data_IF_706430954401
#
_entry.id   IF_706430954401
#
_cell.length_a   1.000
_cell.length_b   1.000
_cell.length_c   1.000
_cell.angle_alpha   90.00
_cell.angle_beta   90.00
_cell.angle_gamma   90.00
#
_symmetry.space_group_name_H-M   'P 1'
#
loop_
_entity.id
_entity.type
_entity.pdbx_description
1 polymer ?
#
# COMPACT_ATOMS: atom_id res chain seq x y z
N UNK A 1 6.61 6.16 -5.16
CA UNK A 1 5.78 5.18 -4.84
C UNK A 1 5.49 5.31 -3.58
N UNK A 2 3.95 5.06 -3.23
CA UNK A 2 2.86 4.81 -1.95
C UNK A 2 2.74 3.71 -1.42
N UNK A 3 2.83 3.51 -0.47
CA UNK A 3 1.90 2.25 0.35
C UNK A 3 1.23 2.94 1.60
N UNK A 4 -0.09 1.96 1.92
CA UNK A 4 -0.32 2.61 2.85
C UNK A 4 -0.59 1.11 3.50
N UNK A 5 -0.59 1.58 4.60
CA UNK A 5 -0.71 0.50 6.10
C UNK A 5 -1.90 0.53 6.79
N UNK A 6 -2.91 -0.08 6.71
CA UNK A 6 -4.13 0.90 7.11
C UNK A 6 -4.53 -0.06 8.88
N UNK A 7 -4.57 0.38 9.55
CA UNK A 7 -4.66 -0.47 11.11
C UNK A 7 -6.05 0.03 11.52
N UNK A 8 -6.91 -0.95 11.70
CA UNK A 8 -8.27 -0.72 12.43
C UNK A 8 -8.36 -1.73 13.61
N UNK A 9 -9.32 -0.90 14.83
CA UNK A 9 -9.43 -1.85 16.17
C UNK A 9 -10.76 -2.41 15.62
N UNK A 10 -10.87 -3.91 15.60
CA UNK A 10 -12.27 -4.78 16.19
C UNK A 10 -12.31 -5.31 16.79
N UNK A 11 -12.79 -5.63 18.08
CA UNK A 11 -13.40 -6.18 19.02
C UNK A 11 -12.04 -6.20 19.83
N UNK A 12 -11.26 -4.83 20.33
CA UNK A 12 -10.22 -5.04 21.16
C UNK A 12 -8.71 -5.52 20.25
N UNK A 13 -8.43 -6.22 19.10
CA UNK A 13 -7.87 -6.46 18.37
C UNK A 13 -7.09 -5.28 17.22
N UNK A 14 -6.17 -5.42 17.14
CA UNK A 14 -5.64 -4.51 16.09
C UNK A 14 -5.43 -5.21 14.61
N UNK A 15 -6.18 -5.04 14.05
CA UNK A 15 -6.31 -5.42 12.28
C UNK A 15 -5.30 -4.32 11.18
N UNK A 16 -4.95 -5.25 10.46
CA UNK A 16 -4.54 -5.05 9.16
C UNK A 16 -4.98 -4.80 8.07
N UNK A 17 -5.83 -4.01 7.11
CA UNK A 17 -6.21 -4.73 6.02
C UNK A 17 -5.77 -4.87 5.04
N UNK A 18 -5.58 -5.92 3.96
CA UNK A 18 -4.21 -6.19 2.94
C UNK A 18 -5.66 -7.03 1.78
N UNK A 19 -5.21 -6.66 0.72
CA UNK A 19 -5.39 -7.68 -0.29
C UNK A 19 -4.17 -7.73 -1.23
N UNK A 20 -4.68 -9.47 -1.56
CA UNK A 20 -3.66 -10.28 -2.12
C UNK A 20 -3.43 -9.98 -4.15
N UNK A 21 -1.93 -9.60 -4.28
CA UNK A 21 -1.71 -9.38 -5.45
C UNK A 21 -2.37 -10.55 -6.47
N UNK A 22 -2.92 -10.41 -7.52
CA UNK A 22 -3.68 -11.96 -8.42
C UNK A 22 -3.31 -10.99 -10.19
N UNK A 23 -2.64 -10.34 -10.13
CA UNK A 23 -1.96 -10.28 -11.28
C UNK A 23 -0.38 -10.48 -11.81
N UNK A 24 -0.75 -11.54 -12.55
CA UNK A 24 0.70 -12.36 -12.78
C UNK A 24 1.85 -11.57 -13.58
N UNK A 25 1.27 -10.27 -13.56
CA UNK A 25 2.64 -9.25 -15.00
C UNK A 25 2.93 -8.51 -13.53
N UNK A 26 2.54 -8.20 -12.14
CA UNK A 26 2.50 -7.46 -11.25
C UNK A 26 3.66 -7.53 -10.44
N UNK A 27 4.62 -7.02 -9.91
CA UNK A 27 5.75 -7.01 -8.90
C UNK A 27 5.03 -7.98 -7.94
N UNK A 28 5.42 -8.77 -7.40
CA UNK A 28 4.81 -9.07 -5.76
C UNK A 28 3.59 -10.11 -6.06
N UNK A 29 3.13 -11.07 -7.33
CA UNK A 29 2.31 -11.66 -7.50
C UNK A 29 1.98 -12.50 -6.29
N UNK A 30 1.09 -12.98 -5.70
CA UNK A 30 0.38 -13.54 -4.72
C UNK A 30 1.11 -13.20 -3.20
N UNK A 31 1.80 -12.16 -3.16
CA UNK A 31 1.81 -11.44 -2.01
C UNK A 31 0.54 -10.43 -1.03
N UNK A 32 0.73 -10.66 0.00
CA UNK A 32 -0.48 -9.74 0.54
C UNK A 32 0.42 -8.26 0.22
N UNK A 33 -0.50 -7.12 0.29
CA UNK A 33 0.05 -5.96 0.15
C UNK A 33 -1.82 -4.88 0.50
N UNK A 34 -1.49 -3.51 0.52
CA UNK A 34 -2.10 -2.67 1.07
C UNK A 34 -2.67 -1.97 -0.06
N UNK A 35 -3.30 -0.79 0.16
CA UNK A 35 -3.64 0.00 -1.04
C UNK A 35 -2.01 1.25 -1.38
N UNK A 36 -2.02 1.39 -2.51
CA UNK A 36 -1.18 2.29 -3.06
C UNK A 36 -0.18 2.20 -4.52
N UNK A 37 0.23 3.39 -4.95
CA UNK A 37 0.57 3.41 -6.09
C UNK A 37 1.90 4.57 -6.30
N UNK A 38 1.00 4.94 -7.78
CA UNK A 38 2.05 6.18 -8.17
C UNK A 38 2.14 7.63 -7.66
N UNK A 39 2.40 8.57 -7.30
CA UNK A 39 2.49 9.88 -7.38
C UNK A 39 2.01 10.49 -9.12
N UNK A 40 1.15 10.91 -9.06
CA UNK A 40 0.92 11.85 -10.38
C UNK A 40 1.87 12.88 -10.48
N UNK A 41 2.55 13.30 -10.98
CA UNK A 41 3.81 14.35 -11.14
C UNK A 41 3.43 15.51 -11.69
N UNK A 42 2.25 15.25 -12.76
CA UNK A 42 1.69 16.37 -14.01
C UNK A 42 1.22 17.01 -12.81
N UNK A 43 0.27 16.77 -11.82
CA UNK A 43 -0.35 17.43 -10.95
C UNK A 43 0.22 18.37 -9.72
N UNK A 44 1.66 17.84 -9.73
CA UNK A 44 1.97 18.26 -8.67
C UNK A 44 1.60 16.87 -7.40
N UNK A 45 1.44 16.29 -7.78
CA UNK A 45 0.68 15.42 -6.12
C UNK A 45 1.64 15.45 -4.73
N UNK A 46 1.54 15.87 -3.61
CA UNK A 46 2.58 14.97 -2.79
C UNK A 46 2.02 13.86 -2.03
N UNK A 47 2.86 13.24 -1.61
CA UNK A 47 3.13 11.98 -1.10
C UNK A 47 1.84 11.93 -0.38
N UNK A 48 1.27 12.56 0.35
CA UNK A 48 0.14 12.35 1.22
C UNK A 48 -1.59 12.46 0.86
N UNK A 49 -1.73 12.76 -0.26
CA UNK A 49 -2.50 13.42 -1.42
C UNK A 49 -2.76 12.04 -2.27
N UNK A 50 -1.31 11.68 -2.61
CA UNK A 50 -1.26 10.26 -3.15
C UNK A 50 -1.79 9.07 -2.61
N UNK A 51 -1.15 8.67 -1.55
CA UNK A 51 -2.43 7.77 -0.84
C UNK A 51 -3.35 7.94 -0.04
N UNK A 52 -4.20 9.10 -0.32
CA UNK A 52 -5.67 9.33 0.37
C UNK A 52 -6.39 9.15 -1.16
N UNK A 53 -5.67 9.00 -2.65
CA UNK A 53 -6.01 8.87 -3.69
C UNK A 53 -6.30 7.47 -4.07
N UNK A 54 -5.47 6.58 -3.75
CA UNK A 54 -4.95 5.36 -4.25
C UNK A 54 -5.67 4.80 -3.02
N UNK A 55 -5.77 4.89 -1.84
CA UNK A 55 -6.37 4.16 -0.83
C UNK A 55 -7.97 4.51 -1.55
N UNK A 56 -8.86 5.77 -1.85
CA UNK A 56 -10.18 5.67 -2.09
C UNK A 56 -10.53 4.71 -3.22
N UNK A 57 -9.03 5.05 -4.15
CA UNK A 57 -9.32 4.70 -5.99
C UNK A 57 -9.60 2.91 -5.69
N UNK A 58 -8.75 1.97 -4.89
CA UNK A 58 -8.54 0.68 -4.81
C UNK A 58 -9.47 0.07 -3.64
N UNK A 59 -10.14 1.28 -2.55
CA UNK A 59 -11.08 0.69 -2.04
C UNK A 59 -12.32 1.23 -1.43
N UNK A 60 -12.47 2.17 -1.91
CA UNK A 60 -13.40 3.63 -1.61
C UNK A 60 -13.30 3.81 -0.40
N UNK A 61 -12.49 3.28 1.09
CA UNK A 61 -12.28 4.11 2.02
C UNK A 61 -11.41 5.74 2.14
N UNK A 62 -12.74 6.52 2.82
CA UNK A 62 -11.91 7.82 2.66
C UNK A 62 -11.54 8.37 3.79
N UNK A 63 -10.01 8.29 3.71
CA UNK A 63 -9.16 8.70 4.25
C UNK A 63 -8.86 10.06 4.93
N UNK A 64 -9.12 10.43 6.30
CA UNK A 64 -9.76 12.24 6.50
C UNK A 64 -7.93 11.95 7.54
N UNK A 65 -7.26 13.29 7.33
CA UNK A 65 -5.62 13.36 7.88
C UNK A 65 -5.21 13.29 9.30
N UNK A 66 -6.43 13.98 10.05
CA UNK A 66 -6.52 13.79 11.34
C UNK A 66 -6.13 12.10 11.98
N UNK A 67 -6.14 11.43 10.88
CA UNK A 67 -5.98 10.01 11.48
C UNK A 67 -4.64 9.70 11.12
N UNK A 68 -3.87 10.20 10.57
CA UNK A 68 -2.66 9.50 10.14
C UNK A 68 -1.58 9.76 11.27
N UNK A 69 -0.81 8.22 11.28
CA UNK A 69 0.03 8.45 12.33
C UNK A 69 1.27 8.52 11.95
N UNK A 70 1.96 8.01 11.15
CA UNK A 70 3.35 8.88 10.52
C UNK A 70 3.53 8.02 9.04
N UNK A 71 4.39 9.03 8.59
CA UNK A 71 4.94 8.60 6.92
C UNK A 71 6.22 8.27 7.27
N UNK A 72 6.72 6.95 6.53
CA UNK A 72 8.41 6.87 6.60
C UNK A 72 8.59 6.98 5.21
N UNK A 73 9.93 7.51 4.46
CA UNK A 73 10.26 7.64 3.32
C UNK A 73 11.41 6.78 3.07
N UNK A 74 11.46 5.65 2.50
CA UNK A 74 13.03 4.91 2.14
C UNK A 74 13.11 5.37 0.89
N UNK A 75 14.47 5.02 0.85
CA UNK A 75 14.66 4.80 -1.40
C UNK A 75 14.97 3.57 -1.72
N UNK A 76 14.30 3.19 -2.34
CA UNK A 76 15.08 1.50 -2.54
C UNK A 76 15.34 1.78 -4.11
N UNK A 77 16.23 0.82 -4.29
CA UNK A 77 17.21 0.71 -5.49
C UNK A 77 16.17 -0.54 -6.81
N UNK A 78 15.74 -0.01 -7.93
CA UNK A 78 15.33 -0.83 -8.38
C UNK A 78 16.00 -1.80 -9.67
N UNK A 79 16.20 -2.88 -8.83
CA UNK A 79 16.72 -3.61 -10.07
C UNK A 79 16.52 -4.48 -11.23
N UNK A 80 15.16 -3.70 -11.63
CA UNK A 80 14.58 -3.77 -13.01
C UNK A 80 14.79 -2.77 -13.76
N UNK A 81 15.09 -1.89 -13.31
CA UNK A 81 15.38 -0.29 -14.15
C UNK A 81 17.42 -0.58 -14.32
N UNK A 82 17.80 -1.16 -13.19
CA UNK A 82 19.04 -1.29 -13.13
C UNK A 82 19.55 -2.02 -14.84
N UNK A 83 18.57 -3.25 -14.95
CA UNK A 83 18.78 -4.24 -15.76
C UNK A 83 18.48 -4.28 -16.95
N UNK A 84 17.27 -3.54 -17.41
CA UNK A 84 16.56 -2.74 -18.46
C UNK A 84 17.07 -1.37 -19.40
N UNK A 85 18.03 -0.96 -18.17
CA UNK A 85 18.57 0.36 -19.08
C UNK A 85 19.78 0.94 -18.97
N UNK A 86 20.56 -0.03 -18.42
CA UNK A 86 22.16 0.60 -18.34
C UNK A 86 22.64 1.29 -17.72
N UNK A 87 21.36 1.78 -16.39
CA UNK A 87 21.87 3.03 -15.54
C UNK A 87 22.82 2.90 -14.52
N UNK A 88 22.93 3.67 -14.04
CA UNK A 88 24.20 3.56 -12.82
C UNK A 88 23.33 3.13 -11.61
N UNK A 89 24.03 2.46 -10.92
CA UNK A 89 23.21 2.20 -9.64
C UNK A 89 22.52 3.55 -8.81
N UNK A 90 23.65 4.67 -8.78
CA UNK A 90 23.00 5.98 -8.20
C UNK A 90 21.63 6.68 -9.33
N UNK A 91 21.37 6.16 -10.57
CA UNK A 91 20.28 6.46 -11.13
C UNK A 91 19.19 5.61 -10.93
N UNK A 92 19.64 4.79 -10.32
CA UNK A 92 18.10 3.58 -10.92
C UNK A 92 17.65 3.48 -8.74
N UNK A 93 17.15 4.09 -8.33
CA UNK A 93 16.62 4.42 -7.07
C UNK A 93 14.91 5.01 -7.15
N UNK A 94 14.23 4.58 -6.98
CA UNK A 94 12.70 4.75 -6.47
C UNK A 94 12.52 5.28 -4.94
N UNK A 95 11.69 6.39 -4.68
CA UNK A 95 10.88 6.80 -2.87
C UNK A 95 10.13 6.10 -2.90
N UNK A 96 10.14 5.19 -2.00
CA UNK A 96 8.88 4.54 -1.54
C UNK A 96 8.74 5.03 -0.08
N UNK A 97 7.02 5.57 -0.34
CA UNK A 97 6.57 5.94 0.98
C UNK A 97 5.45 5.18 1.84
N UNK A 98 6.10 4.68 3.09
CA UNK A 98 4.78 4.01 3.54
C UNK A 98 4.26 5.33 4.37
N UNK A 99 2.83 4.94 4.90
CA UNK A 99 2.02 6.00 5.43
C UNK A 99 1.16 4.97 6.11
N UNK A 100 1.25 5.33 7.09
CA UNK A 100 -0.13 4.43 8.46
C UNK A 100 -0.81 5.36 8.80
N UNK A 101 -2.15 4.66 8.86
CA UNK A 101 -3.12 4.96 9.43
C UNK A 101 -3.99 4.42 10.53
N UNK A 102 -4.66 4.93 11.46
CA UNK A 102 -5.48 4.29 12.33
C UNK A 102 -6.94 4.78 11.75
N UNK A 103 -7.40 3.76 11.14
CA UNK A 103 -8.84 4.31 10.83
C UNK A 103 -10.24 3.16 11.67
N UNK A 104 -10.79 3.54 12.27
CA UNK A 104 -12.41 2.99 12.42
C UNK A 104 -13.46 2.43 10.96
N UNK A 105 -12.73 1.58 10.83
CA UNK A 105 -14.10 1.02 9.47
C UNK A 105 -14.80 1.47 10.04
N UNK A 106 -16.02 2.64 9.59
CA UNK A 106 -17.35 2.31 9.47
C UNK A 106 -17.88 1.46 8.19
N UNK A 107 -17.41 1.28 7.18
CA UNK A 107 -17.74 0.43 6.03
C UNK A 107 -16.50 -0.78 5.61
N UNK A 108 -17.05 -1.58 4.81
CA UNK A 108 -16.20 -2.56 4.41
C UNK A 108 -15.54 -1.82 3.19
N UNK A 109 -14.31 -2.13 2.49
CA UNK A 109 -13.73 -1.91 1.75
C UNK A 109 -14.58 -2.28 0.52
N UNK A 110 -14.51 -2.00 -0.39
CA UNK A 110 -14.77 -2.21 -1.86
C UNK A 110 -13.99 -2.77 -2.85
N UNK A 111 -14.01 -3.81 -3.57
CA UNK A 111 -13.23 -4.33 -4.86
C UNK A 111 -13.44 -3.54 -5.82
N UNK A 112 -12.88 -2.37 -6.11
CA UNK A 112 -12.66 -1.01 -7.17
C UNK A 112 -11.91 -1.92 -8.48
N UNK A 113 -10.59 -2.58 -7.88
CA UNK A 113 -9.55 -3.26 -9.08
C UNK A 113 -9.66 -5.09 -8.60
N UNK A 114 -10.56 -6.23 -9.28
CA UNK A 114 -10.48 -7.16 -9.29
C UNK A 114 -9.73 -7.88 -10.50
N UNK A 115 -9.29 -7.18 -11.33
CA UNK A 115 -8.28 -7.46 -12.33
C UNK A 115 -6.70 -7.44 -11.65
N UNK A 116 -6.59 -6.71 -10.68
CA UNK A 116 -4.82 -6.69 -10.11
C UNK A 116 -4.77 -6.80 -8.46
N UNK A 117 -5.96 -6.99 -7.57
CA UNK A 117 -6.32 -7.17 -6.31
C UNK A 117 -7.41 -8.46 -6.35
N UNK A 118 -7.40 -9.49 -5.37
CA UNK A 118 -7.73 -10.35 -4.69
C UNK A 118 -8.76 -9.11 -3.71
N UNK A 119 -9.88 -10.25 -3.07
CA UNK A 119 -10.97 -9.30 -2.24
C UNK A 119 -9.70 -8.70 -0.94
N UNK A 120 -10.40 -7.79 -0.70
CA UNK A 120 -9.31 -7.01 0.67
C UNK A 120 -10.01 -7.92 2.08
N UNK A 121 -9.11 -8.27 2.85
CA UNK A 121 -9.08 -8.84 4.49
C UNK A 121 -8.73 -8.19 5.36
N UNK A 122 -9.11 -8.26 6.38
CA UNK A 122 -8.83 -7.98 7.67
C UNK A 122 -7.89 -8.96 8.41
N UNK A 123 -6.65 -8.87 8.56
CA UNK A 123 -5.68 -10.24 9.46
C UNK A 123 -5.21 -9.05 10.92
N UNK A 124 -5.46 -10.47 11.59
CA UNK A 124 -4.92 -9.42 13.04
C UNK A 124 -3.36 -10.04 13.26
N UNK A 125 -2.82 -8.98 13.37
CA UNK A 125 -1.20 -8.85 13.04
C UNK A 125 -0.42 -10.08 13.61
N UNK A 126 -1.17 -10.53 14.79
CA UNK A 126 -0.69 -11.72 15.27
C UNK A 126 -0.89 -12.94 14.42
N UNK A 127 -1.68 -13.19 13.22
CA UNK A 127 -1.75 -14.24 12.62
C UNK A 127 -0.52 -14.15 11.39
N UNK A 128 -0.32 -12.57 11.12
CA UNK A 128 0.46 -12.45 10.53
C UNK A 128 1.93 -12.50 10.35
N UNK A 129 2.29 -12.91 11.52
CA UNK A 129 3.64 -12.84 12.51
C UNK A 129 3.66 -14.08 12.89
N UNK A 130 2.65 -15.16 12.16
CA UNK A 130 3.70 -17.04 12.64
C UNK A 130 4.17 -17.24 11.73
N UNK A 131 5.52 -17.15 12.18
CA UNK A 131 6.64 -18.39 11.08
C UNK A 131 5.76 -19.64 10.94
N UNK A 132 5.59 -19.78 9.31
CA UNK A 132 5.59 -21.20 9.20
C UNK A 132 6.62 -22.30 9.98
N UNK A 133 5.97 -23.19 10.35
CA UNK A 133 6.90 -24.38 10.91
C UNK A 133 7.35 -25.47 10.22
#
# INVERSE_FOLDING_TARGET
MTQLILFTEIENEICILLAQRINPNKDFYLKLNGPGGKAIHEKNENMEACVIRECFEETEIVLRNEKLVKIFKETCYSTKELITENCLQKEAYYIVTLAIYLHPLEESPKQTEPHTLGPWHLYKIKDLFKTPE
#
